data_IF_332940759246
#
_entry.id   IF_332940759246
#
_cell.length_a   1.000
_cell.length_b   1.000
_cell.length_c   1.000
_cell.angle_alpha   90.00
_cell.angle_beta   90.00
_cell.angle_gamma   90.00
#
_symmetry.space_group_name_H-M   'P 1'
#
loop_
_entity.id
_entity.type
_entity.pdbx_description
1 polymer ?
#
# COMPACT_ATOMS: atom_id res chain seq x y z
N UNK A 1 -4.86 -21.92 18.82
CA UNK A 1 -3.81 -20.50 18.33
C UNK A 1 -3.78 -20.75 17.20
N UNK A 2 -4.32 -20.45 16.37
CA UNK A 2 -3.71 -20.14 14.98
C UNK A 2 -2.36 -18.97 15.15
N UNK A 3 -1.27 -19.29 15.06
CA UNK A 3 -0.03 -18.21 14.34
C UNK A 3 -0.72 -17.19 13.12
N UNK A 4 -1.05 -16.07 13.44
CA UNK A 4 -1.54 -15.74 12.42
C UNK A 4 0.12 -15.01 12.27
N UNK A 5 0.05 -15.72 10.26
CA UNK A 5 1.35 -15.42 9.77
C UNK A 5 1.68 -13.98 9.88
N UNK A 6 3.44 -13.78 10.37
CA UNK A 6 3.89 -12.42 10.17
C UNK A 6 3.73 -11.99 9.00
N UNK A 7 3.27 -10.30 8.97
CA UNK A 7 3.02 -9.81 7.89
C UNK A 7 3.91 -9.67 6.52
N UNK A 8 3.81 -10.01 6.14
CA UNK A 8 5.14 -10.21 4.78
C UNK A 8 5.13 -9.39 3.66
N UNK A 9 3.78 -8.36 3.28
CA UNK A 9 3.55 -7.00 2.51
C UNK A 9 2.72 -5.99 2.80
N UNK A 10 3.26 -5.17 2.93
CA UNK A 10 2.83 -3.94 2.91
C UNK A 10 2.11 -3.69 1.90
N UNK A 11 0.73 -2.93 2.29
CA UNK A 11 0.35 -1.73 0.50
C UNK A 11 0.13 -0.27 1.01
N UNK A 12 1.13 0.20 0.48
CA UNK A 12 0.87 1.48 0.89
C UNK A 12 0.10 2.10 -0.40
N UNK A 13 -0.55 3.02 0.21
CA UNK A 13 -1.74 4.05 -0.94
C UNK A 13 -2.15 5.05 -0.01
N UNK A 14 -3.54 5.26 -1.07
CA UNK A 14 -4.62 6.66 -0.47
C UNK A 14 -5.19 5.56 0.03
N UNK A 15 -6.49 6.81 1.10
CA UNK A 15 -7.47 6.55 1.61
C UNK A 15 -8.31 7.05 0.84
N UNK A 16 -9.26 6.20 0.18
CA UNK A 16 -9.95 6.59 -0.78
C UNK A 16 -11.36 7.34 -0.27
N UNK A 17 -11.46 8.17 0.97
CA UNK A 17 -12.31 8.61 1.92
C UNK A 17 -11.52 9.70 1.71
N UNK A 18 -10.20 9.87 2.22
CA UNK A 18 -9.84 11.30 2.85
C UNK A 18 -8.65 11.46 1.18
N UNK A 19 -9.12 11.35 0.36
CA UNK A 19 -8.83 11.96 -1.50
C UNK A 19 -9.99 12.69 -1.74
N UNK A 20 -9.55 14.62 -1.89
CA UNK A 20 -10.92 15.64 -1.97
C UNK A 20 -10.95 15.36 -3.18
N UNK A 21 -12.40 15.62 -3.74
CA UNK A 21 -12.99 15.54 -5.24
C UNK A 21 -14.39 15.99 -5.32
N UNK A 22 -15.03 15.79 -6.50
CA UNK A 22 -16.47 14.93 -6.93
C UNK A 22 -16.74 14.07 -7.48
N UNK A 23 -15.77 12.72 -6.35
CA UNK A 23 -16.02 11.54 -7.13
C UNK A 23 -16.90 10.34 -5.14
N UNK A 24 -17.28 9.42 -5.97
CA UNK A 24 -17.56 8.17 -5.29
C UNK A 24 -16.51 7.64 -4.31
N UNK A 25 -16.13 7.36 -3.39
CA UNK A 25 -15.01 6.83 -2.83
C UNK A 25 -15.71 4.83 -2.75
N UNK A 26 -16.32 4.42 -2.55
CA UNK A 26 -17.14 3.53 -2.26
C UNK A 26 -16.54 2.41 -3.52
N UNK A 27 -16.73 2.41 -4.88
CA UNK A 27 -16.14 1.26 -5.20
C UNK A 27 -14.37 1.23 -5.58
N UNK A 28 -13.76 2.21 -4.95
CA UNK A 28 -11.95 2.38 -5.10
C UNK A 28 -12.03 1.34 -3.62
N UNK A 29 -12.82 1.70 -2.69
CA UNK A 29 -12.82 0.98 -1.19
C UNK A 29 -12.95 -0.79 -1.56
N UNK A 30 -14.10 -0.88 -2.11
CA UNK A 30 -14.55 -2.35 -2.39
C UNK A 30 -13.62 -2.93 -3.17
N UNK A 31 -12.88 -2.17 -3.85
CA UNK A 31 -11.96 -2.84 -4.71
C UNK A 31 -10.76 -3.43 -3.80
N UNK A 32 -10.23 -2.88 -3.05
CA UNK A 32 -9.11 -2.71 -2.10
C UNK A 32 -9.46 -3.39 -1.17
N UNK A 33 -10.71 -4.21 -0.49
CA UNK A 33 -11.32 -5.05 0.20
C UNK A 33 -11.23 -6.22 -0.50
N UNK A 34 -11.27 -6.27 -1.69
CA UNK A 34 -11.46 -7.35 -2.64
C UNK A 34 -10.17 -8.13 -3.09
N UNK A 35 -8.92 -6.95 -3.24
CA UNK A 35 -7.67 -7.08 -3.60
C UNK A 35 -6.86 -7.62 -1.89
N UNK A 36 -7.69 -7.24 -1.01
CA UNK A 36 -6.78 -8.07 0.15
C UNK A 36 -7.11 -9.01 0.93
N UNK A 37 -8.70 -9.85 0.47
CA UNK A 37 -8.98 -10.64 0.78
C UNK A 37 -8.47 -11.77 0.13
N UNK A 38 -7.75 -11.61 -0.79
CA UNK A 38 -7.18 -12.78 -1.73
C UNK A 38 -5.76 -13.03 -1.22
N UNK A 39 -5.03 -12.14 0.03
CA UNK A 39 -3.45 -12.21 0.47
C UNK A 39 -4.18 -13.93 1.52
N UNK A 40 -5.32 -13.29 2.44
CA UNK A 40 -5.95 -14.70 3.21
C UNK A 40 -5.76 -15.80 2.60
N UNK A 41 -6.73 -15.87 0.97
CA UNK A 41 -6.40 -16.81 0.35
C UNK A 41 -5.84 -17.67 0.19
N UNK A 42 -4.27 -16.97 -0.19
CA UNK A 42 -3.21 -17.33 -0.26
C UNK A 42 -2.27 -17.60 0.90
N UNK A 43 -2.75 -17.39 2.26
CA UNK A 43 -1.66 -17.84 3.35
C UNK A 43 -0.89 -16.37 3.89
N UNK A 44 -0.89 -15.50 2.86
CA UNK A 44 0.33 -14.22 2.81
C UNK A 44 -0.17 -13.05 4.05
N UNK A 45 0.72 -12.92 5.60
CA UNK A 45 0.30 -11.75 5.83
C UNK A 45 0.32 -10.60 4.79
N UNK A 46 -0.62 -9.45 5.21
CA UNK A 46 -0.81 -8.13 4.64
C UNK A 46 -0.94 -7.33 5.83
N UNK A 47 -0.72 -6.26 5.50
CA UNK A 47 -0.55 -4.76 5.88
C UNK A 47 -1.35 -3.97 5.67
N UNK A 48 -1.87 -2.71 6.03
CA UNK A 48 -2.05 -1.26 4.61
C UNK A 48 -1.37 -0.56 5.49
N UNK A 49 -0.89 0.59 4.99
CA UNK A 49 -0.50 2.14 5.29
C UNK A 49 -1.53 3.02 4.13
N UNK A 50 -2.38 3.51 4.42
CA UNK A 50 -3.44 4.28 3.77
C UNK A 50 -3.25 5.65 4.11
N UNK A 51 -2.63 6.86 3.72
CA UNK A 51 -2.53 8.02 3.73
C UNK A 51 -3.74 8.95 3.05
N UNK A 52 -4.00 10.05 3.67
CA UNK A 52 -5.25 10.99 3.64
C UNK A 52 -4.35 12.29 2.54
N UNK A 53 -5.24 12.92 1.68
CA UNK A 53 -4.85 13.89 0.78
C UNK A 53 -5.44 15.51 1.41
N UNK A 54 -6.15 15.03 2.71
CA UNK A 54 -6.70 16.07 3.13
C UNK A 54 -6.31 16.68 4.32
N UNK A 55 -4.65 16.77 4.08
CA UNK A 55 -3.91 17.33 5.45
C UNK A 55 -3.94 16.84 6.85
N UNK A 56 -4.90 15.54 7.02
CA UNK A 56 -4.78 15.27 7.83
C UNK A 56 -3.57 14.45 8.75
N UNK A 57 -3.25 14.02 7.85
CA UNK A 57 -1.77 13.33 8.12
C UNK A 57 -0.72 13.44 7.54
N UNK A 58 0.61 13.56 9.38
CA UNK A 58 1.89 13.84 8.51
C UNK A 58 2.39 12.49 7.75
N UNK A 59 2.18 12.03 6.27
CA UNK A 59 2.48 11.68 4.96
C UNK A 59 4.09 10.85 5.36
N UNK A 60 5.21 11.36 5.35
CA UNK A 60 6.46 11.12 5.75
C UNK A 60 6.34 10.14 6.59
N UNK A 61 5.70 10.84 8.34
CA UNK A 61 6.10 10.19 9.51
C UNK A 61 5.50 8.58 9.67
N UNK A 62 4.32 9.03 8.86
CA UNK A 62 2.72 7.47 9.13
C UNK A 62 3.44 6.34 7.81
N UNK A 63 4.22 7.05 6.33
CA UNK A 63 4.96 6.00 6.10
C UNK A 63 5.99 5.84 6.68
N UNK A 64 7.09 6.22 7.53
CA UNK A 64 8.20 5.74 8.11
C UNK A 64 7.87 4.47 9.29
N UNK A 65 7.01 5.05 9.80
CA UNK A 65 6.58 4.00 10.98
C UNK A 65 6.11 2.71 10.20
N UNK A 66 5.12 2.43 9.48
CA UNK A 66 4.62 1.02 8.32
C UNK A 66 6.13 0.69 7.83
N UNK A 67 6.50 1.30 7.56
CA UNK A 67 7.97 0.68 7.03
C UNK A 67 8.62 -0.04 7.99
N UNK A 68 9.09 0.21 8.89
CA UNK A 68 9.47 0.33 10.09
C UNK A 68 8.99 -1.33 11.07
N UNK A 69 7.97 -1.07 11.11
CA UNK A 69 7.22 -2.01 11.64
C UNK A 69 7.57 -3.18 12.04
N UNK A 70 7.33 -4.05 10.44
CA UNK A 70 8.50 -5.40 10.03
C UNK A 70 9.07 -5.31 8.99
N UNK A 71 9.84 -6.67 8.80
CA UNK A 71 10.73 -6.91 7.47
C UNK A 71 9.95 -7.51 6.09
N UNK A 72 9.28 -6.33 6.13
CA UNK A 72 8.40 -6.50 4.60
C UNK A 72 9.64 -7.64 3.64
N UNK A 73 9.02 -8.18 3.15
CA UNK A 73 9.38 -9.04 1.82
C UNK A 73 9.13 -7.84 0.27
N UNK A 74 7.90 -7.42 0.71
CA UNK A 74 7.17 -6.71 -0.46
C UNK A 74 6.59 -5.29 -0.08
N UNK A 75 6.39 -3.70 -0.40
CA UNK A 75 5.72 -2.82 -0.34
C UNK A 75 4.87 -3.02 -2.01
N UNK A 76 3.69 -2.81 -1.50
CA UNK A 76 2.86 -2.33 -3.23
C UNK A 76 2.31 -1.24 -2.74
N UNK A 77 2.67 -0.49 -3.77
CA UNK A 77 2.23 0.86 -3.96
C UNK A 77 1.11 1.10 -4.58
N UNK A 78 -0.12 1.48 -3.91
CA UNK A 78 -1.42 1.63 -4.75
C UNK A 78 -1.04 2.63 -6.03
N UNK A 79 -2.23 2.37 -7.34
CA UNK A 79 -2.40 3.03 -7.97
C UNK A 79 -2.68 4.73 -7.97
N UNK A 80 -3.28 5.35 -6.96
CA UNK A 80 -3.70 6.31 -6.78
C UNK A 80 -2.54 7.21 -6.27
N UNK A 81 -1.22 7.19 -6.25
CA UNK A 81 0.22 7.56 -5.58
C UNK A 81 0.73 7.82 -7.07
N UNK A 82 0.23 7.31 -8.10
CA UNK A 82 0.81 7.15 -9.63
C UNK A 82 0.24 7.66 -10.78
N UNK A 83 -1.17 8.10 -10.59
CA UNK A 83 -2.16 8.24 -11.47
C UNK A 83 -2.53 9.72 -12.16
N UNK A 84 -1.74 10.94 -11.17
CA UNK A 84 -1.60 12.25 -11.20
C UNK A 84 -0.51 12.94 -11.53
N UNK A 85 -0.70 13.54 -12.12
CA UNK A 85 0.89 14.74 -12.43
C UNK A 85 1.53 15.09 -11.64
N UNK A 86 0.72 15.44 -10.37
CA UNK A 86 0.57 16.63 -9.27
C UNK A 86 0.86 16.06 -8.25
N UNK A 87 1.35 14.36 -8.19
CA UNK A 87 1.79 13.37 -7.12
C UNK A 87 3.13 12.82 -7.11
N UNK A 88 3.73 13.28 -8.34
CA UNK A 88 5.00 13.08 -8.96
C UNK A 88 6.11 12.99 -7.64
N UNK A 89 5.93 14.24 -6.87
CA UNK A 89 6.93 14.41 -5.33
C UNK A 89 6.55 13.70 -4.15
N UNK A 90 5.01 13.19 -4.42
CA UNK A 90 4.56 12.66 -3.18
C UNK A 90 5.09 10.88 -3.24
N UNK A 91 4.87 10.12 -4.69
CA UNK A 91 5.54 9.46 -5.10
C UNK A 91 7.22 8.99 -5.56
N UNK A 92 8.01 10.14 -5.22
CA UNK A 92 9.18 10.33 -5.16
C UNK A 92 9.79 9.77 -3.61
N UNK A 93 8.90 11.08 -3.23
CA UNK A 93 9.25 10.58 -1.35
C UNK A 93 8.73 9.07 -0.99
N UNK A 94 7.68 8.81 -1.36
CA UNK A 94 7.06 7.29 -0.75
C UNK A 94 8.24 6.42 -1.49
N UNK A 95 8.58 6.47 -2.45
CA UNK A 95 10.09 5.60 -3.15
C UNK A 95 11.02 5.73 -2.45
N UNK A 96 11.53 6.85 -1.98
CA UNK A 96 13.21 6.83 -1.25
C UNK A 96 12.37 6.39 0.21
N UNK A 97 11.28 6.67 0.99
CA UNK A 97 11.53 6.07 2.14
C UNK A 97 11.11 4.61 2.26
N UNK A 98 10.50 3.96 1.40
CA UNK A 98 10.87 2.29 0.89
C UNK A 98 12.29 1.90 1.01
N UNK A 99 13.28 2.72 0.10
CA UNK A 99 14.60 2.41 0.35
C UNK A 99 15.00 2.61 1.39
N UNK A 100 14.90 3.17 1.97
CA UNK A 100 15.61 4.20 3.16
C UNK A 100 15.45 2.85 4.53
N UNK A 101 13.92 2.54 4.95
CA UNK A 101 13.26 1.84 5.77
C UNK A 101 13.07 0.55 5.70
N UNK A 102 13.02 0.07 4.40
CA UNK A 102 12.55 -1.20 3.65
C UNK A 102 13.48 -1.80 2.88
N UNK A 103 14.58 -1.50 2.75
CA UNK A 103 15.79 -1.67 1.17
C UNK A 103 15.79 -3.17 1.45
N UNK A 104 15.67 -4.42 1.62
CA UNK A 104 15.22 -5.35 1.59
C UNK A 104 13.91 -5.53 0.75
N UNK A 105 13.10 -4.87 0.91
CA UNK A 105 11.76 -5.21 -0.04
C UNK A 105 11.43 -4.73 -1.13
N UNK A 106 11.11 -6.14 -1.94
CA UNK A 106 10.64 -5.56 -3.69
C UNK A 106 9.07 -4.51 -3.28
N UNK A 107 9.85 -3.77 -4.79
CA UNK A 107 8.87 -2.59 -4.68
C UNK A 107 7.75 -3.10 -5.88
N UNK A 108 6.25 -3.50 -5.69
CA UNK A 108 5.67 -3.50 -6.56
C UNK A 108 4.29 -2.74 -7.38
N UNK A 109 3.65 -2.57 -8.17
CA UNK A 109 3.04 -1.76 -8.27
C UNK A 109 1.58 -2.30 -9.03
N UNK A 110 0.41 -2.05 -8.54
CA UNK A 110 -0.83 -2.83 -9.02
C UNK A 110 -1.88 -2.23 -10.21
N UNK A 111 -1.97 -2.88 -10.87
CA UNK A 111 -2.98 -1.98 -12.00
C UNK A 111 -4.00 -1.38 -11.82
N UNK A 112 -4.61 -2.42 -10.62
CA UNK A 112 -6.64 -2.28 -10.36
C UNK A 112 -6.15 -2.24 -8.82
N UNK A 113 -6.91 -1.84 -7.45
CA UNK A 113 -6.97 -2.29 -6.31
C UNK A 113 -7.11 -3.70 -5.65
N UNK A 114 -7.80 -4.49 -6.56
CA UNK A 114 -8.40 -5.19 -6.67
C UNK A 114 -6.93 -6.84 -7.56
N UNK A 115 -6.12 -5.45 -7.59
CA UNK A 115 -5.17 -6.49 -8.56
C UNK A 115 -3.76 -6.58 -7.28
N UNK A 116 -4.04 -6.04 -6.71
CA UNK A 116 -2.97 -5.73 -5.19
C UNK A 116 -2.11 -7.28 -4.57
N UNK A 117 -2.63 -8.17 -4.47
CA UNK A 117 -2.11 -9.40 -4.31
C UNK A 117 -1.20 -10.22 -5.66
N UNK A 118 -2.14 -10.22 -6.82
CA UNK A 118 -1.11 -10.52 -7.60
C UNK A 118 0.28 -9.71 -7.97
N UNK A 119 0.15 -7.74 -7.84
CA UNK A 119 1.19 -7.23 -8.04
C UNK A 119 2.33 -8.16 -6.53
N UNK A 120 1.96 -8.27 -5.85
CA UNK A 120 3.05 -8.27 -4.67
C UNK A 120 3.43 -9.80 -4.50
N UNK A 121 2.52 -11.02 -5.68
CA UNK A 121 3.04 -12.08 -5.50
C UNK A 121 4.17 -12.44 -6.98
N UNK A 122 4.25 -11.42 -7.60
CA UNK A 122 5.69 -11.09 -8.29
C UNK A 122 6.86 -11.53 -7.89
N UNK A 123 6.90 -10.80 -6.68
CA UNK A 123 8.16 -10.93 -5.68
C UNK A 123 8.29 -11.92 -4.58
N UNK A 124 7.22 -12.71 -4.14
CA UNK A 124 7.06 -13.16 -2.87
C UNK A 124 7.65 -14.63 -2.81
N UNK A 125 8.71 -14.90 -2.22
CA UNK A 125 8.95 -16.42 -2.41
C UNK A 125 8.31 -17.70 -2.03
#
# INVERSE_FOLDING_TARGET
METRAEPRVLVLGLDPYRVPGPWDPEPVAEAIDVGLAKFAEHGVGVETCLVGLDGSDDIEAVVEDALRAHAWECVTIGGGLRHSDDRVELLELVINLVRRHAPEAAIAFNSTPAGTYEAAARWLA
#
